data_IF_153659735109
#
_entry.id   IF_153659735109
#
_cell.length_a   1.000
_cell.length_b   1.000
_cell.length_c   1.000
_cell.angle_alpha   90.00
_cell.angle_beta   90.00
_cell.angle_gamma   90.00
#
_symmetry.space_group_name_H-M   'P 1'
#
loop_
_entity.id
_entity.type
_entity.pdbx_description
1 polymer ?
#
# COMPACT_ATOMS: atom_id res chain seq x y z
N UNK A 1 -12.36 -31.57 2.63
CA UNK A 1 -12.10 -30.39 2.04
C UNK A 1 -12.14 -29.64 2.70
N UNK A 2 -11.32 -28.99 3.80
CA UNK A 2 -11.27 -28.02 4.77
C UNK A 2 -11.69 -26.10 3.75
N UNK A 3 -13.21 -26.00 4.25
CA UNK A 3 -13.38 -24.44 2.75
C UNK A 3 -12.64 -23.63 4.02
N UNK A 4 -11.69 -23.17 3.31
CA UNK A 4 -10.83 -22.00 4.10
C UNK A 4 -12.02 -21.12 3.94
N UNK A 5 -11.66 -20.43 5.48
CA UNK A 5 -12.32 -19.23 5.46
C UNK A 5 -12.36 -17.76 4.59
N UNK A 6 -12.87 -17.43 3.72
CA UNK A 6 -12.34 -16.25 3.08
C UNK A 6 -12.14 -14.86 3.77
N UNK A 7 -10.75 -14.81 4.11
CA UNK A 7 -10.20 -13.78 4.41
C UNK A 7 -10.37 -12.42 3.50
N UNK A 8 -10.56 -11.74 4.44
CA UNK A 8 -10.70 -9.84 3.82
C UNK A 8 -9.68 -9.88 3.32
N UNK A 9 -8.02 -10.04 3.16
CA UNK A 9 -6.64 -10.12 3.00
C UNK A 9 -6.23 -11.34 3.19
N UNK A 10 -6.20 -11.89 1.49
CA UNK A 10 -5.24 -13.07 1.67
C UNK A 10 -3.96 -13.25 1.28
N UNK A 11 -3.55 -13.18 2.30
CA UNK A 11 -1.38 -12.97 2.27
C UNK A 11 -0.98 -13.38 4.01
N UNK A 12 0.10 -14.17 3.55
CA UNK A 12 0.53 -14.10 5.24
C UNK A 12 1.74 -12.89 5.21
N UNK A 13 1.47 -11.96 6.10
CA UNK A 13 2.11 -10.75 6.37
C UNK A 13 3.74 -11.61 7.26
N UNK A 14 3.97 -12.75 7.43
CA UNK A 14 5.18 -13.10 7.29
C UNK A 14 5.83 -13.77 6.69
N UNK A 15 5.34 -13.52 5.41
CA UNK A 15 6.35 -14.22 4.60
C UNK A 15 6.75 -12.82 3.40
N UNK A 16 7.71 -12.42 2.72
CA UNK A 16 8.14 -11.40 2.10
C UNK A 16 7.58 -12.10 0.56
N UNK A 17 7.52 -13.30 0.20
CA UNK A 17 6.83 -13.96 -1.19
C UNK A 17 4.89 -13.52 -1.50
N UNK A 18 4.69 -14.06 0.07
CA UNK A 18 3.20 -13.95 -0.17
C UNK A 18 2.81 -12.59 -0.45
N UNK A 19 3.46 -11.67 0.83
CA UNK A 19 3.20 -10.17 0.35
C UNK A 19 3.45 -9.48 -0.58
N UNK A 20 4.23 -9.91 -1.58
CA UNK A 20 4.73 -9.85 -2.90
C UNK A 20 3.66 -10.56 -3.98
N UNK A 21 3.52 -11.50 -3.93
CA UNK A 21 2.56 -12.26 -5.09
C UNK A 21 1.48 -11.61 -4.81
N UNK A 22 0.28 -11.17 -3.25
CA UNK A 22 -0.61 -10.62 -3.19
C UNK A 22 -0.47 -9.03 -3.53
N UNK A 23 0.86 -8.70 -3.66
CA UNK A 23 0.78 -6.80 -4.27
C UNK A 23 1.03 -6.52 -5.40
N UNK A 24 1.25 -7.94 -6.17
CA UNK A 24 1.26 -8.44 -7.33
C UNK A 24 0.03 -7.90 -8.58
N UNK A 25 -0.91 -8.54 -7.62
CA UNK A 25 -2.44 -8.64 -8.28
C UNK A 25 -2.90 -6.90 -9.03
N UNK A 26 -2.38 -6.31 -8.44
CA UNK A 26 -2.39 -4.81 -8.56
C UNK A 26 -2.01 -3.95 -9.81
N UNK A 27 -0.88 -4.76 -10.06
CA UNK A 27 -0.64 -4.58 -11.54
C UNK A 27 -2.06 -4.66 -12.55
N UNK A 28 -2.11 -3.39 -13.26
CA UNK A 28 -3.43 -3.10 -14.51
C UNK A 28 -4.59 -2.58 -13.61
N UNK A 29 -4.72 -2.50 -11.97
CA UNK A 29 -5.85 -2.25 -11.20
C UNK A 29 -6.01 -0.49 -11.42
N UNK A 30 -6.99 0.05 -11.15
CA UNK A 30 -6.70 1.74 -10.53
C UNK A 30 -7.40 1.33 -9.30
N UNK A 31 -7.24 2.49 -8.46
CA UNK A 31 -7.49 2.72 -7.03
C UNK A 31 -9.22 2.59 -6.71
N UNK A 32 -9.61 3.04 -8.04
CA UNK A 32 -11.35 2.91 -8.17
C UNK A 32 -11.38 1.38 -7.87
N UNK A 33 -10.63 0.47 -8.79
CA UNK A 33 -11.12 -0.87 -8.74
C UNK A 33 -10.78 -2.04 -7.43
N UNK A 34 -9.82 -1.67 -7.04
CA UNK A 34 -9.33 -1.80 -5.65
C UNK A 34 -10.54 -1.83 -4.42
N UNK A 35 -10.89 -0.28 -4.32
CA UNK A 35 -11.99 0.30 -3.58
C UNK A 35 -13.30 -0.84 -4.16
N UNK A 36 -13.65 -0.73 -5.05
CA UNK A 36 -14.62 -1.37 -5.53
C UNK A 36 -14.50 -2.95 -4.81
N UNK A 37 -13.36 -3.73 -5.34
CA UNK A 37 -13.02 -5.25 -4.46
C UNK A 37 -13.54 -5.31 -3.13
N UNK A 38 -12.56 -3.97 -2.23
CA UNK A 38 -12.91 -4.05 -1.09
C UNK A 38 -14.08 -3.79 -0.25
N UNK A 39 -15.40 -3.37 -1.08
CA UNK A 39 -16.03 -2.82 -0.57
C UNK A 39 -17.01 -4.60 -0.74
N UNK A 40 -16.67 -5.11 -2.05
CA UNK A 40 -17.33 -6.14 -2.52
C UNK A 40 -17.44 -7.58 -1.47
N UNK A 41 -15.92 -7.32 -0.95
CA UNK A 41 -15.15 -8.19 -0.06
C UNK A 41 -15.81 -8.22 1.22
N UNK A 42 -16.47 -6.76 1.83
CA UNK A 42 -16.61 -6.35 2.73
C UNK A 42 -18.70 -6.88 2.79
N UNK A 43 -18.93 -7.02 1.64
CA UNK A 43 -20.47 -7.42 1.89
C UNK A 43 -20.64 -8.42 2.07
N UNK A 44 -19.54 -9.25 1.73
CA UNK A 44 -19.56 -11.05 1.13
C UNK A 44 -19.21 -11.10 2.81
N UNK A 45 -18.30 -10.33 3.44
CA UNK A 45 -17.91 -11.06 4.59
C UNK A 45 -19.31 -10.77 5.75
N UNK A 46 -19.82 -9.71 5.62
CA UNK A 46 -20.60 -9.39 6.36
C UNK A 46 -22.20 -10.02 6.00
N UNK A 47 -22.40 -10.73 5.02
CA UNK A 47 -23.57 -11.46 4.40
C UNK A 47 -23.71 -12.78 4.20
N UNK A 48 -22.73 -13.40 4.94
CA UNK A 48 -22.18 -14.90 4.92
C UNK A 48 -23.07 -15.12 6.53
N UNK A 49 -24.26 -16.59 6.37
CA UNK A 49 -25.49 -16.06 7.51
C UNK A 49 -24.51 -17.00 8.94
N UNK A 50 -23.01 -17.57 9.29
CA UNK A 50 -22.63 -18.15 9.60
C UNK A 50 -21.97 -17.95 10.90
N UNK A 51 -21.68 -16.99 11.28
CA UNK A 51 -21.25 -15.95 12.29
C UNK A 51 -22.13 -15.10 13.27
N UNK A 52 -22.18 -15.30 14.73
CA UNK A 52 -23.23 -14.39 15.13
C UNK A 52 -23.09 -13.23 15.25
N UNK A 53 -24.49 -12.36 15.01
CA UNK A 53 -24.50 -10.90 15.08
C UNK A 53 -24.13 -10.32 16.47
N UNK A 54 -23.29 -9.88 16.69
CA UNK A 54 -22.89 -9.13 17.88
C UNK A 54 -22.05 -7.87 17.58
N UNK A 55 -21.99 -7.42 16.01
CA UNK A 55 -21.41 -6.02 15.91
C UNK A 55 -22.38 -5.51 15.26
N UNK A 56 -22.89 -4.63 15.77
CA UNK A 56 -23.82 -3.11 15.08
C UNK A 56 -22.84 -2.20 14.31
N UNK A 57 -22.05 -2.72 13.26
CA UNK A 57 -21.18 -2.03 12.60
C UNK A 57 -22.26 -0.67 11.87
N UNK A 58 -22.55 0.34 12.13
CA UNK A 58 -22.52 1.27 11.27
C UNK A 58 -22.56 1.00 9.80
N UNK A 59 -23.32 1.10 8.68
CA UNK A 59 -23.00 1.06 7.39
C UNK A 59 -22.32 2.41 6.90
N UNK A 60 -21.64 2.50 7.59
CA UNK A 60 -20.54 3.58 6.64
C UNK A 60 -20.12 2.95 6.04
N UNK A 61 -20.54 3.05 4.52
CA UNK A 61 -20.16 3.18 3.20
C UNK A 61 -19.38 4.36 2.98
N UNK A 62 -17.91 3.73 3.30
CA UNK A 62 -16.79 4.50 3.28
C UNK A 62 -16.90 5.15 1.96
N UNK A 63 -17.67 5.72 0.94
CA UNK A 63 -17.89 7.17 0.95
C UNK A 63 -15.99 7.80 0.62
N UNK A 64 -15.10 7.17 -0.03
CA UNK A 64 -14.22 7.70 0.06
C UNK A 64 -14.03 9.05 -1.21
N UNK A 65 -14.52 10.08 0.25
CA UNK A 65 -14.25 11.59 -0.34
C UNK A 65 -12.61 11.54 -1.33
N UNK A 66 -13.15 11.65 -2.14
CA UNK A 66 -12.03 12.07 -3.65
C UNK A 66 -10.88 12.55 -2.84
N UNK A 67 -10.00 12.32 -2.55
CA UNK A 67 -8.84 13.45 -1.73
C UNK A 67 -8.41 14.89 -2.88
N UNK A 68 -8.75 15.64 -1.84
CA UNK A 68 -8.28 17.37 -1.91
C UNK A 68 -7.14 17.34 -2.87
N UNK A 69 -6.91 17.82 -4.32
CA UNK A 69 -5.84 18.23 -4.96
C UNK A 69 -4.67 17.98 -4.47
N UNK A 70 -4.28 18.47 -2.99
CA UNK A 70 -2.95 18.96 -2.18
C UNK A 70 -2.69 17.67 -1.26
N UNK A 71 -3.53 16.47 -1.49
CA UNK A 71 -3.15 15.63 -0.41
C UNK A 71 -1.72 14.89 -0.67
N UNK A 72 -0.75 14.97 -0.19
CA UNK A 72 0.43 14.35 -0.75
C UNK A 72 0.22 12.96 0.20
N UNK A 73 0.36 12.22 -0.29
CA UNK A 73 0.78 10.53 0.88
C UNK A 73 -0.99 9.40 0.68
N UNK A 74 -2.09 10.52 0.38
CA UNK A 74 -3.17 9.89 0.25
C UNK A 74 -3.72 8.47 -0.42
N UNK A 75 -2.87 8.73 -0.98
CA UNK A 75 -3.01 7.28 -1.95
C UNK A 75 -1.66 5.62 -1.75
N UNK A 76 -1.01 6.33 -0.72
CA UNK A 76 0.00 5.09 0.02
C UNK A 76 -1.54 4.77 0.85
N UNK A 77 -1.42 5.90 1.60
CA UNK A 77 -2.54 5.55 3.30
C UNK A 77 -3.60 4.65 2.60
N UNK A 78 -4.27 5.05 1.48
CA UNK A 78 -5.40 4.30 0.77
C UNK A 78 -4.61 2.56 0.52
N UNK A 79 -3.79 2.32 -0.34
CA UNK A 79 -3.15 1.19 -0.14
C UNK A 79 -3.26 0.31 0.98
N UNK A 80 -2.74 0.97 2.17
CA UNK A 80 -2.50 0.45 3.26
C UNK A 80 -3.63 -0.03 4.08
N UNK A 81 -4.62 0.39 3.91
CA UNK A 81 -5.88 0.63 4.78
C UNK A 81 -6.15 -0.26 3.83
N UNK A 82 -7.06 -0.13 2.42
CA UNK A 82 -8.20 -0.84 1.55
C UNK A 82 -7.55 -2.13 0.88
N UNK A 83 -6.10 -1.95 0.98
CA UNK A 83 -5.35 -3.47 0.14
C UNK A 83 -4.49 -4.26 0.84
N UNK A 84 -3.78 -3.77 1.65
CA UNK A 84 -2.79 -4.35 2.61
C UNK A 84 -3.89 -4.78 3.73
N UNK A 85 -4.76 -3.75 4.54
CA UNK A 85 -5.93 -3.98 5.84
C UNK A 85 -5.17 -3.56 6.65
N UNK A 86 -3.96 -2.41 6.88
CA UNK A 86 -3.27 -2.28 8.36
C UNK A 86 -3.83 -0.61 8.69
N UNK A 87 -3.58 -0.04 9.69
CA UNK A 87 -3.71 1.24 9.58
C UNK A 87 -2.68 1.92 9.47
N UNK A 88 -2.81 2.77 8.50
CA UNK A 88 -1.27 3.85 8.09
C UNK A 88 -0.66 4.25 9.93
N UNK A 89 0.28 4.37 10.34
CA UNK A 89 1.23 4.72 11.23
C UNK A 89 2.22 5.55 11.75
N UNK A 90 2.54 6.07 12.56
CA UNK A 90 3.31 6.97 12.46
C UNK A 90 4.83 6.51 13.24
N UNK A 91 4.69 4.91 13.12
CA UNK A 91 5.97 4.59 13.92
C UNK A 91 6.69 4.25 12.88
N UNK A 92 8.01 4.36 13.30
CA UNK A 92 9.55 4.07 12.62
C UNK A 92 9.72 3.31 12.21
N UNK A 93 9.33 1.62 12.24
CA UNK A 93 9.32 0.79 12.08
C UNK A 93 8.82 0.16 10.37
N UNK A 94 9.08 -0.54 9.72
CA UNK A 94 8.69 -1.07 8.55
C UNK A 94 6.79 -1.14 8.82
N UNK A 95 6.25 -0.63 7.26
CA UNK A 95 4.84 -1.28 7.51
C UNK A 95 4.90 -2.53 7.54
N UNK A 96 5.55 -3.56 7.05
CA UNK A 96 5.35 -5.16 7.28
C UNK A 96 6.38 -5.21 8.73
N UNK A 97 5.92 -4.62 9.48
CA UNK A 97 7.37 -4.92 10.82
C UNK A 97 7.87 -6.56 10.58
N UNK A 98 7.05 -7.28 10.63
CA UNK A 98 7.40 -8.98 10.67
C UNK A 98 8.11 -9.36 9.48
N UNK A 99 8.50 -8.58 8.49
CA UNK A 99 9.30 -9.31 7.67
C UNK A 99 10.29 -8.17 6.87
N UNK A 100 9.99 -6.65 8.05
CA UNK A 100 10.64 -5.65 7.17
C UNK A 100 10.57 -4.73 5.93
N UNK A 101 9.31 -4.83 5.36
CA UNK A 101 9.29 -4.73 4.01
C UNK A 101 8.82 -3.66 4.68
N UNK A 102 8.70 -2.16 3.57
CA UNK A 102 8.63 -1.13 3.70
C UNK A 102 7.27 -0.63 2.50
N UNK A 103 6.02 -0.25 2.14
CA UNK A 103 5.54 -0.01 1.39
C UNK A 103 5.62 1.77 1.10
N UNK A 104 6.13 1.89 -0.49
CA UNK A 104 6.08 3.05 -0.92
C UNK A 104 5.40 2.69 -2.55
N UNK A 105 5.07 4.47 -2.73
CA UNK A 105 4.36 4.60 -3.76
C UNK A 105 5.07 5.54 -4.68
N UNK A 106 4.78 5.47 -5.91
CA UNK A 106 5.09 6.55 -6.57
C UNK A 106 4.67 6.65 -8.00
N UNK A 107 4.37 7.78 -8.38
CA UNK A 107 4.05 8.11 -9.65
C UNK A 107 5.17 7.79 -10.95
N UNK A 108 4.95 7.57 -12.05
CA UNK A 108 5.38 7.42 -13.11
C UNK A 108 4.27 8.48 -14.30
N UNK A 109 5.25 8.59 -15.23
CA UNK A 109 4.59 9.94 -16.03
C UNK A 109 5.26 9.15 -17.69
N UNK A 110 4.15 8.69 -18.28
CA UNK A 110 4.66 8.54 -19.96
C UNK A 110 4.96 10.04 -20.38
N UNK A 111 6.62 9.46 -21.59
CA UNK A 111 6.74 10.36 -22.12
C UNK A 111 5.97 10.20 -23.38
N UNK A 112 6.15 11.35 -24.69
CA UNK A 112 5.44 11.48 -25.91
C UNK A 112 6.26 10.13 -27.05
N UNK A 113 7.59 9.73 -26.47
CA UNK A 113 7.67 8.69 -27.10
C UNK A 113 7.37 7.19 -26.91
N UNK A 114 6.51 7.18 -25.84
CA UNK A 114 5.86 6.13 -25.21
C UNK A 114 6.67 5.59 -24.02
N UNK A 115 7.98 5.52 -23.49
CA UNK A 115 8.99 5.68 -22.48
C UNK A 115 8.42 6.14 -21.06
N UNK A 116 8.45 5.22 -20.29
CA UNK A 116 8.62 5.69 -19.04
C UNK A 116 9.17 7.35 -18.26
N UNK A 117 9.01 7.72 -17.09
CA UNK A 117 10.17 8.60 -16.12
C UNK A 117 9.52 8.34 -15.23
N UNK A 118 10.36 8.77 -13.97
CA UNK A 118 10.37 9.33 -12.80
C UNK A 118 8.83 10.19 -12.84
N UNK A 119 8.18 10.31 -12.17
CA UNK A 119 6.87 11.38 -12.61
C UNK A 119 7.20 11.98 -10.94
N UNK A 120 7.84 11.68 -9.83
CA UNK A 120 8.16 12.28 -8.49
C UNK A 120 9.40 11.54 -7.74
N UNK A 121 9.73 12.27 -6.83
CA UNK A 121 11.22 11.63 -5.82
C UNK A 121 10.22 10.96 -4.78
N UNK A 122 10.94 9.80 -4.24
CA UNK A 122 10.09 8.99 -3.32
C UNK A 122 10.81 9.85 -1.91
N UNK A 123 9.67 9.88 -1.18
CA UNK A 123 10.35 10.55 0.20
C UNK A 123 10.42 8.60 1.12
N UNK A 124 11.50 9.07 1.64
CA UNK A 124 11.63 7.66 2.22
C UNK A 124 11.03 7.74 3.61
N UNK A 125 11.44 8.89 4.49
CA UNK A 125 11.24 9.18 5.71
C UNK A 125 11.50 10.29 6.40
N UNK A 126 11.03 10.53 7.35
CA UNK A 126 11.34 11.95 8.05
C UNK A 126 12.49 12.10 9.10
N UNK A 127 13.66 12.76 8.95
CA UNK A 127 14.77 12.66 9.96
C UNK A 127 14.44 13.68 11.38
N UNK A 128 14.39 12.79 12.36
CA UNK A 128 13.78 13.81 13.37
C UNK A 128 15.44 14.59 14.12
N UNK A 129 15.48 15.89 14.35
CA UNK A 129 16.70 16.37 14.51
C UNK A 129 17.03 16.67 16.33
N UNK A 130 15.47 15.96 17.29
CA UNK A 130 15.35 15.73 18.34
C UNK A 130 15.79 14.47 18.82
N UNK A 131 16.18 13.13 17.35
CA UNK A 131 16.60 11.79 18.45
C UNK A 131 17.76 11.90 18.21
N UNK A 132 18.93 10.99 18.75
CA UNK A 132 19.85 10.42 18.88
C UNK A 132 20.38 10.20 17.71
N UNK A 133 21.24 10.48 16.85
CA UNK A 133 22.08 10.01 15.81
C UNK A 133 22.66 8.59 16.11
N UNK A 134 22.14 7.55 15.82
CA UNK A 134 22.54 6.49 15.48
C UNK A 134 24.22 6.12 14.86
N UNK A 135 24.67 5.67 15.25
CA UNK A 135 26.57 5.99 14.71
C UNK A 135 26.74 5.16 13.46
N UNK A 136 25.68 4.09 13.53
CA UNK A 136 25.82 2.73 12.80
C UNK A 136 24.52 2.95 11.84
N UNK A 137 24.44 3.03 10.53
CA UNK A 137 23.70 2.97 9.96
C UNK A 137 22.56 1.84 9.90
N UNK A 138 23.65 0.85 9.66
CA UNK A 138 22.58 -0.62 9.68
C UNK A 138 21.70 -0.39 10.84
N UNK A 139 21.83 0.01 12.03
CA UNK A 139 21.03 0.07 12.86
C UNK A 139 20.12 1.28 13.19
N UNK A 140 20.34 2.32 11.98
CA UNK A 140 19.29 3.08 12.06
C UNK A 140 17.86 2.99 11.41
N UNK A 141 17.27 3.53 11.82
CA UNK A 141 15.48 3.86 11.50
C UNK A 141 15.10 4.17 9.95
N UNK A 142 16.32 4.64 9.23
CA UNK A 142 16.51 5.17 7.83
C UNK A 142 16.70 3.55 7.10
N UNK A 143 17.60 2.75 7.69
CA UNK A 143 18.27 1.38 7.05
C UNK A 143 16.82 0.77 6.97
N UNK A 144 16.05 0.94 8.11
CA UNK A 144 15.13 0.19 8.64
C UNK A 144 13.82 -0.06 7.16
N UNK A 145 13.39 1.45 7.34
CA UNK A 145 13.37 1.68 5.88
C UNK A 145 13.22 1.70 4.65
N UNK A 146 14.52 1.66 4.78
CA UNK A 146 15.11 1.29 2.80
C UNK A 146 15.45 0.04 2.83
N UNK A 147 15.78 -1.00 3.76
CA UNK A 147 16.32 -1.98 3.67
C UNK A 147 15.69 -3.23 2.02
N UNK A 148 14.50 -2.90 2.56
CA UNK A 148 13.74 -3.42 1.54
C UNK A 148 12.39 -3.43 1.56
N UNK A 149 12.01 -2.98 0.19
CA UNK A 149 10.93 -1.64 -0.04
C UNK A 149 10.17 -2.51 -1.26
N UNK A 150 8.90 -2.66 -0.61
CA UNK A 150 7.74 -2.75 -1.91
C UNK A 150 7.00 -1.71 -2.24
N UNK A 151 7.48 -1.48 -3.59
CA UNK A 151 7.23 -0.40 -5.00
C UNK A 151 6.43 -0.52 -5.51
N UNK A 152 5.10 0.29 -5.22
CA UNK A 152 4.41 0.48 -6.49
C UNK A 152 4.48 1.62 -7.07
N UNK A 153 4.21 1.47 -8.62
CA UNK A 153 4.02 2.73 -9.70
C UNK A 153 2.82 2.62 -10.25
N UNK A 154 2.65 3.78 -10.08
CA UNK A 154 1.05 4.23 -10.45
C UNK A 154 1.39 5.40 -12.11
N UNK A 155 0.59 5.01 -12.78
CA UNK A 155 0.50 6.12 -14.29
C UNK A 155 0.11 7.39 -13.75
N UNK A 156 0.45 8.39 -13.52
CA UNK A 156 0.17 9.82 -13.34
C UNK A 156 -0.41 10.22 -14.75
N UNK A 157 -2.10 10.58 -14.92
CA UNK A 157 -2.56 11.06 -16.04
C UNK A 157 -3.55 12.56 -15.88
N UNK A 158 -2.87 13.57 -15.69
CA UNK A 158 -3.54 14.94 -15.27
C UNK A 158 -4.78 15.09 -15.98
N UNK A 159 -5.30 14.32 -16.82
CA UNK A 159 -6.64 14.56 -17.13
C UNK A 159 -8.03 13.46 -17.06
N UNK A 160 -7.36 12.83 -15.67
CA UNK A 160 -7.97 11.75 -14.64
C UNK A 160 -7.97 12.51 -12.96
N UNK A 161 -9.03 11.83 -13.17
CA UNK A 161 -9.11 11.52 -11.40
C UNK A 161 -7.73 10.80 -10.82
N UNK A 162 -7.03 10.96 -9.77
CA UNK A 162 -6.72 9.96 -9.24
C UNK A 162 -6.58 9.06 -8.68
N UNK A 163 -7.87 8.63 -8.61
CA UNK A 163 -8.30 6.95 -8.21
C UNK A 163 -8.61 6.28 -9.51
N UNK A 164 -8.86 6.84 -10.92
CA UNK A 164 -8.39 6.33 -11.88
C UNK A 164 -6.96 6.12 -12.62
N UNK A 165 -5.93 6.12 -11.79
CA UNK A 165 -4.60 5.96 -12.17
C UNK A 165 -4.35 4.80 -11.95
N UNK A 166 -3.68 4.18 -13.07
CA UNK A 166 -3.65 2.71 -13.00
C UNK A 166 -1.95 2.54 -12.33
N UNK A 167 -2.05 1.30 -11.64
CA UNK A 167 -0.87 0.92 -11.22
C UNK A 167 -0.29 0.40 -12.10
N UNK A 168 0.94 0.47 -12.59
CA UNK A 168 1.77 -0.45 -13.72
C UNK A 168 2.90 -1.13 -13.14
N UNK A 169 3.20 -0.77 -12.06
CA UNK A 169 4.41 -1.88 -11.97
C UNK A 169 4.59 -2.22 -10.79
N UNK A 170 4.74 -3.42 -9.82
CA UNK A 170 5.04 -3.82 -8.33
C UNK A 170 6.39 -4.51 -8.11
N UNK A 171 7.15 -3.95 -7.81
CA UNK A 171 8.51 -4.76 -7.31
C UNK A 171 9.20 -4.49 -6.08
N UNK A 172 9.72 -5.63 -5.47
CA UNK A 172 10.75 -5.41 -4.67
C UNK A 172 11.94 -4.79 -5.02
N UNK A 173 12.11 -3.96 -3.93
CA UNK A 173 13.64 -3.28 -3.59
C UNK A 173 14.53 -3.42 -2.83
N UNK A 174 15.80 -3.61 -3.33
CA UNK A 174 16.63 -3.98 -1.99
C UNK A 174 17.80 -2.91 -2.55
N UNK A 175 18.41 -1.46 -1.45
CA UNK A 175 19.43 -1.43 -1.70
C UNK A 175 20.97 -1.81 -2.37
N UNK A 176 21.61 -1.32 -3.18
CA UNK A 176 22.87 -2.21 -3.38
C UNK A 176 23.74 -2.17 -2.05
N UNK A 177 24.41 -3.49 -1.88
CA UNK A 177 25.55 -3.52 -0.44
C UNK A 177 26.66 -3.29 -1.34
N UNK A 178 27.33 -2.45 -1.26
CA UNK A 178 28.62 -1.98 -1.91
C UNK A 178 29.57 -2.29 -0.63
#
# INVERSE_FOLDING_TARGET
MKRGKAMLFDYDDRSIDSIFEYAKRLEGMTFNEISDEYNHSLKKFYTNPMEPQSFKIKEDTVEYKTPGENAKGQLGNFLERYYFGYMPNGVQDADFSKTGVELKQTCIDQKKNGDYSAGERLSITNISYKEPVEDDFYKSHVWAKIKLILLVHYLRDKSKNRMDYEIKYVNLFTPPQD
#
